data_IF_777247306554
#
_entry.id   IF_777247306554
#
_cell.length_a   1.000
_cell.length_b   1.000
_cell.length_c   1.000
_cell.angle_alpha   90.00
_cell.angle_beta   90.00
_cell.angle_gamma   90.00
#
_symmetry.space_group_name_H-M   'P 1'
#
loop_
_entity.id
_entity.type
_entity.pdbx_description
1 polymer ?
#
# COMPACT_ATOMS: atom_id res chain seq x y z
N UNK A 1 -14.19 0.95 -3.54
CA UNK A 1 -14.27 1.12 -2.21
C UNK A 1 -14.27 3.21 -1.42
N UNK A 2 -14.84 3.41 -1.19
CA UNK A 2 -14.61 4.71 -0.77
C UNK A 2 -13.35 4.92 -0.27
N UNK A 3 -12.03 5.36 -0.11
CA UNK A 3 -10.84 5.48 0.47
C UNK A 3 -11.18 6.27 1.90
N UNK A 4 -12.30 7.48 1.33
CA UNK A 4 -12.41 8.52 2.68
C UNK A 4 -13.41 8.08 4.12
N UNK A 5 -13.98 6.77 3.21
CA UNK A 5 -14.94 6.39 4.59
C UNK A 5 -14.29 5.44 5.57
N UNK A 6 -12.54 5.55 5.35
CA UNK A 6 -11.97 4.57 5.94
C UNK A 6 -11.51 5.47 7.29
N UNK A 7 -11.55 4.74 8.78
CA UNK A 7 -11.08 5.10 9.95
C UNK A 7 -9.44 4.95 9.99
N UNK A 8 -8.71 5.78 9.68
CA UNK A 8 -7.46 5.76 9.21
C UNK A 8 -7.14 7.16 9.31
N UNK A 9 -5.40 7.70 9.56
CA UNK A 9 -5.21 8.52 9.70
C UNK A 9 -4.69 8.97 8.17
N UNK A 10 -4.93 10.25 8.06
CA UNK A 10 -4.84 11.08 6.82
C UNK A 10 -4.06 10.74 5.53
N UNK A 11 -2.43 10.31 6.55
CA UNK A 11 -1.16 10.03 5.48
C UNK A 11 -1.49 8.95 5.13
N UNK A 12 -2.39 7.57 5.65
CA UNK A 12 -2.79 6.97 5.05
C UNK A 12 -3.60 6.74 3.89
N UNK A 13 -4.95 7.44 3.88
CA UNK A 13 -5.89 7.91 3.06
C UNK A 13 -5.29 8.67 1.93
N UNK A 14 -4.59 9.70 1.95
CA UNK A 14 -3.31 10.13 1.01
C UNK A 14 -2.57 9.02 0.63
N UNK A 15 -1.92 8.13 0.87
CA UNK A 15 -1.26 7.03 -0.26
C UNK A 15 -1.78 6.08 -0.66
N UNK A 16 -2.94 6.00 -0.64
CA UNK A 16 -4.00 5.08 -1.06
C UNK A 16 -4.56 5.58 -2.38
N UNK A 17 -4.61 7.08 -2.16
CA UNK A 17 -5.51 7.64 -3.44
C UNK A 17 -4.27 7.72 -4.28
N UNK A 18 -3.32 8.18 -4.17
CA UNK A 18 -1.68 8.35 -5.24
C UNK A 18 -1.27 6.63 -5.64
N UNK A 19 -1.77 6.32 -4.68
CA UNK A 19 -1.36 4.53 -5.22
C UNK A 19 -2.65 4.12 -6.29
N UNK A 20 -3.51 4.58 -5.48
CA UNK A 20 -4.75 4.24 -6.77
C UNK A 20 -4.68 4.87 -8.01
N UNK A 21 -4.02 6.05 -8.09
CA UNK A 21 -3.83 6.70 -9.77
C UNK A 21 -2.99 6.20 -9.96
N UNK A 22 -1.59 5.63 -9.52
CA UNK A 22 -0.70 5.23 -10.16
C UNK A 22 -0.62 4.27 -10.64
N UNK A 23 -0.97 2.76 -9.89
CA UNK A 23 -1.28 1.81 -10.17
C UNK A 23 -2.60 1.04 -11.00
N UNK A 24 -3.51 1.96 -10.77
CA UNK A 24 -4.84 1.90 -10.92
C UNK A 24 -5.90 1.44 -9.75
N UNK A 25 -7.00 1.75 -10.06
CA UNK A 25 -8.06 1.10 -9.30
C UNK A 25 -8.02 -0.07 -8.86
N UNK A 26 -7.35 -1.00 -9.84
CA UNK A 26 -7.50 -2.51 -9.88
C UNK A 26 -6.51 -3.42 -9.34
N UNK A 27 -5.24 -2.27 -9.07
CA UNK A 27 -3.83 -3.03 -8.85
C UNK A 27 -4.14 -3.90 -7.18
N UNK A 28 -4.93 -3.11 -5.94
CA UNK A 28 -5.49 -4.10 -5.38
C UNK A 28 -6.00 -4.05 -4.46
N UNK A 29 -6.36 -4.94 -3.17
CA UNK A 29 -7.95 -4.46 -2.65
C UNK A 29 -7.54 -4.53 -0.62
N UNK A 30 -8.18 -3.29 -0.64
CA UNK A 30 -7.72 -2.68 0.74
C UNK A 30 -8.12 -3.79 1.72
N UNK A 31 -7.73 -4.43 2.65
CA UNK A 31 -8.57 -4.94 4.02
C UNK A 31 -8.87 -3.68 4.72
N UNK A 32 -10.52 -4.05 4.84
CA UNK A 32 -11.01 -3.32 5.70
C UNK A 32 -11.28 -3.96 7.07
N UNK A 33 -11.16 -5.50 6.84
CA UNK A 33 -11.29 -5.86 8.02
C UNK A 33 -10.27 -6.10 9.44
N UNK A 34 -9.30 -6.20 8.99
CA UNK A 34 -8.10 -6.51 9.99
C UNK A 34 -7.74 -4.73 10.29
N UNK A 35 -8.47 -4.95 11.88
CA UNK A 35 -8.24 -4.28 13.02
C UNK A 35 -6.63 -3.46 13.10
N UNK A 36 -6.30 -2.39 12.58
CA UNK A 36 -4.77 -2.17 12.89
C UNK A 36 -4.88 -0.70 13.89
N UNK A 37 -3.52 -0.20 14.01
CA UNK A 37 -3.38 1.20 14.15
C UNK A 37 -3.97 2.37 12.43
N UNK A 38 -4.23 3.51 13.52
CA UNK A 38 -4.65 4.32 12.00
C UNK A 38 -3.66 4.77 11.20
N UNK A 39 -2.47 5.01 11.27
CA UNK A 39 -1.62 4.92 10.50
C UNK A 39 -1.37 3.45 9.98
N UNK A 40 -1.64 2.62 9.83
CA UNK A 40 -1.36 1.11 8.94
C UNK A 40 -2.43 0.55 8.30
N UNK A 41 -2.41 -0.12 6.97
CA UNK A 41 -3.34 -0.94 6.18
C UNK A 41 -2.62 -2.18 5.85
N UNK A 42 -3.38 -2.86 5.40
CA UNK A 42 -3.09 -4.23 4.55
C UNK A 42 -4.18 -3.72 3.08
N UNK A 43 -3.07 -4.30 2.13
CA UNK A 43 -3.07 -4.40 1.23
C UNK A 43 -2.96 -5.29 0.57
N UNK A 44 -4.10 -6.20 -0.25
CA UNK A 44 -4.20 -7.60 -1.08
C UNK A 44 -3.94 -7.90 -2.37
N UNK A 45 -3.38 -8.54 -2.48
CA UNK A 45 -2.93 -9.04 -4.02
C UNK A 45 -4.64 -9.74 -4.38
N UNK A 46 -5.27 -9.82 -6.01
CA UNK A 46 -6.21 -9.45 -6.27
C UNK A 46 -6.90 -11.41 -6.34
N UNK A 47 -5.53 -11.74 -6.56
CA UNK A 47 -5.88 -13.69 -6.95
C UNK A 47 -5.07 -14.40 -6.11
N UNK A 48 -4.30 -13.84 -4.65
CA UNK A 48 -3.53 -14.63 -3.96
C UNK A 48 -3.60 -14.01 -2.97
N UNK A 49 -4.49 -14.50 -1.61
CA UNK A 49 -4.33 -13.80 -0.79
C UNK A 49 -3.05 -14.29 0.30
N UNK A 50 -2.22 -15.36 -0.14
CA UNK A 50 -0.70 -15.40 0.78
C UNK A 50 -0.04 -14.26 0.42
N UNK A 51 -0.55 -13.24 -0.91
CA UNK A 51 0.61 -11.75 -1.35
C UNK A 51 -0.05 -10.65 -0.82
N UNK A 52 0.18 -9.89 0.05
CA UNK A 52 -0.04 -8.96 0.61
C UNK A 52 0.85 -8.17 1.24
N UNK A 53 0.48 -7.21 1.50
CA UNK A 53 1.08 -5.69 2.15
C UNK A 53 0.94 -4.76 3.34
N UNK A 54 1.71 -5.08 4.13
CA UNK A 54 1.65 -3.98 5.04
C UNK A 54 2.03 -2.77 5.20
N UNK A 55 1.34 -2.03 4.70
CA UNK A 55 1.72 -0.26 4.63
C UNK A 55 1.23 0.47 6.04
N UNK A 56 2.31 1.28 6.43
CA UNK A 56 2.63 2.02 7.38
C UNK A 56 3.26 2.81 7.43
N UNK A 57 2.73 4.32 8.20
CA UNK A 57 2.93 5.79 8.27
C UNK A 57 4.00 5.79 9.93
N UNK A 58 3.98 5.52 10.29
CA UNK A 58 4.13 5.26 11.94
C UNK A 58 5.44 4.77 11.77
N UNK A 59 6.28 6.33 13.09
CA UNK A 59 7.60 6.34 12.59
C UNK A 59 8.44 6.37 11.72
N UNK A 60 7.90 6.97 10.30
CA UNK A 60 8.52 7.09 9.37
C UNK A 60 8.71 8.64 9.11
N UNK A 61 9.84 9.04 8.51
CA UNK A 61 9.85 10.71 8.12
C UNK A 61 8.66 10.80 7.54
N UNK A 62 7.97 12.22 7.02
CA UNK A 62 6.94 12.72 6.61
C UNK A 62 7.20 12.44 5.29
N UNK A 63 6.31 12.49 4.74
CA UNK A 63 5.88 11.78 3.02
C UNK A 63 7.00 10.48 2.96
N UNK A 64 7.38 9.79 4.13
CA UNK A 64 8.17 8.23 3.74
C UNK A 64 6.59 6.90 4.24
N UNK A 65 7.33 6.14 3.92
CA UNK A 65 6.35 4.77 4.22
C UNK A 65 7.53 3.64 4.28
N UNK A 66 7.18 2.76 5.60
CA UNK A 66 7.36 1.57 5.80
C UNK A 66 6.12 0.37 5.11
N UNK A 67 7.26 -0.04 4.71
CA UNK A 67 6.06 -1.42 4.01
C UNK A 67 7.24 -3.11 4.37
N UNK A 68 5.72 -4.26 4.58
CA UNK A 68 6.47 -5.29 4.39
C UNK A 68 5.40 -5.86 3.33
N UNK A 69 6.18 -6.31 2.78
CA UNK A 69 5.76 -7.25 1.59
C UNK A 69 5.92 -8.98 2.10
N UNK A 70 4.85 -9.55 2.08
CA UNK A 70 3.96 -10.67 2.21
C UNK A 70 4.63 -11.75 1.03
N UNK A 71 4.81 -12.76 1.20
CA UNK A 71 4.84 -13.60 0.25
C UNK A 71 4.30 -15.04 0.68
N UNK A 72 3.88 -16.06 -0.06
CA UNK A 72 3.47 -17.28 0.72
C UNK A 72 5.12 -17.68 1.73
N UNK A 73 5.92 -18.13 1.61
CA UNK A 73 6.65 -18.09 2.42
C UNK A 73 8.50 -17.37 2.60
N UNK A 74 7.79 -15.93 2.09
CA UNK A 74 8.85 -15.14 2.73
C UNK A 74 8.59 -13.73 2.86
N UNK A 75 9.21 -12.70 4.12
CA UNK A 75 8.39 -11.54 4.31
C UNK A 75 9.90 -10.66 3.75
N UNK A 76 9.89 -9.32 2.98
CA UNK A 76 10.77 -8.45 2.78
C UNK A 76 10.40 -6.71 3.10
N UNK A 77 11.27 -5.87 4.50
CA UNK A 77 10.68 -5.30 4.63
C UNK A 77 11.50 -3.70 5.19
N UNK A 78 10.81 -3.29 4.29
CA UNK A 78 11.14 -1.67 3.64
C UNK A 78 10.51 -0.28 4.82
N UNK A 79 11.91 0.53 5.15
CA UNK A 79 11.57 1.60 6.11
C UNK A 79 11.92 2.52 5.25
N UNK A 80 11.17 3.97 5.74
CA UNK A 80 11.14 5.53 4.88
C UNK A 80 11.73 5.55 3.41
N UNK A 81 10.88 4.54 3.26
CA UNK A 81 10.82 4.48 1.50
C UNK A 81 9.98 5.54 0.75
N UNK A 82 10.41 6.30 -0.14
CA UNK A 82 9.59 7.67 -0.79
C UNK A 82 8.61 6.72 -1.55
N UNK A 83 7.64 7.52 -2.15
CA UNK A 83 6.00 7.05 -3.15
C UNK A 83 6.81 6.66 -3.81
N UNK A 84 7.85 7.32 -5.35
CA UNK A 84 7.72 6.44 -5.89
C UNK A 84 8.95 5.05 -6.26
N UNK A 85 9.45 4.99 -5.29
CA UNK A 85 9.97 3.59 -4.65
C UNK A 85 8.85 2.77 -4.22
N UNK A 86 8.16 2.81 -3.51
CA UNK A 86 6.78 2.25 -2.85
C UNK A 86 5.53 1.81 -4.04
N UNK A 87 5.17 2.92 -5.08
CA UNK A 87 4.76 2.74 -5.87
C UNK A 87 5.33 1.27 -7.10
N UNK A 88 6.82 1.63 -7.61
CA UNK A 88 8.16 0.60 -7.96
C UNK A 88 7.67 -0.75 -7.51
N UNK A 89 7.49 -0.86 -6.13
CA UNK A 89 7.78 -2.03 -5.29
C UNK A 89 6.37 -3.11 -5.50
N UNK A 90 5.24 -1.98 -5.19
CA UNK A 90 3.87 -2.20 -5.30
C UNK A 90 3.51 -2.48 -6.64
N UNK A 91 3.98 -2.10 -7.22
CA UNK A 91 3.67 -2.66 -8.62
C UNK A 91 4.44 -4.16 -8.99
N UNK A 92 5.77 -4.05 -8.96
CA UNK A 92 6.11 -5.51 -9.03
C UNK A 92 5.07 -6.72 -8.09
N UNK A 93 4.88 -6.60 -6.55
CA UNK A 93 4.23 -6.73 -5.61
C UNK A 93 3.02 -7.10 -5.97
N UNK A 94 1.78 -6.64 -6.95
CA UNK A 94 1.08 -6.61 -7.55
C UNK A 94 0.71 -7.13 -8.92
N UNK A 95 1.74 -7.50 -9.49
CA UNK A 95 2.08 -8.01 -10.68
C UNK A 95 1.25 -6.91 -11.90
N UNK A 96 1.13 -5.58 -11.33
CA UNK A 96 1.27 -4.15 -12.32
C UNK A 96 2.04 -3.75 -13.77
N UNK A 97 1.41 -4.03 -14.63
CA UNK A 97 2.22 -3.72 -15.69
C UNK A 97 2.24 -2.27 -15.59
N UNK A 98 2.01 -1.00 -15.46
CA UNK A 98 1.91 -0.14 -15.87
C UNK A 98 1.66 0.96 -15.01
N UNK A 99 3.01 1.56 -14.74
CA UNK A 99 2.58 2.89 -13.53
C UNK A 99 2.16 4.52 -14.33
N UNK A 100 0.73 4.79 -14.02
CA UNK A 100 0.63 6.12 -14.37
C UNK A 100 1.36 7.61 -13.48
N UNK A 101 2.04 8.31 -14.89
CA UNK A 101 2.15 9.72 -13.85
C UNK A 101 1.17 9.96 -12.95
N UNK A 102 1.89 10.83 -11.72
CA UNK A 102 0.64 11.73 -11.11
C UNK A 102 0.54 12.75 -12.09
N UNK A 103 -0.77 13.64 -11.84
CA UNK A 103 -0.70 14.88 -12.75
C UNK A 103 -0.04 15.48 -12.41
#
# INVERSE_FOLDING_TARGET
MNIWALDKHQDIRHVLLLLSEQLGPDAFVIDAVTSLDPRAIYLLHREDPGVRVWLYTLGQSPGRYGVHLEYPNSTDAHENVPLSELVAMLAVHFDVLTIQPLP
#
